data_IF_560605465695
#
_entry.id   IF_560605465695
#
_cell.length_a   1.000
_cell.length_b   1.000
_cell.length_c   1.000
_cell.angle_alpha   90.00
_cell.angle_beta   90.00
_cell.angle_gamma   90.00
#
_symmetry.space_group_name_H-M   'P 1'
#
loop_
_entity.id
_entity.type
_entity.pdbx_description
1 polymer ?
#
# COMPACT_ATOMS: atom_id res chain seq x y z
N UNK A 1 -20.39 -16.08 4.88
CA UNK A 1 -19.57 -14.80 4.22
C UNK A 1 -18.13 -14.63 3.95
N UNK A 2 -17.66 -14.04 2.95
CA UNK A 2 -16.07 -13.64 3.35
C UNK A 2 -16.28 -12.37 3.23
N UNK A 3 -15.24 -12.00 3.94
CA UNK A 3 -15.20 -10.32 4.06
C UNK A 3 -13.85 -9.97 3.14
N UNK A 4 -14.07 -9.09 2.56
CA UNK A 4 -12.56 -8.70 1.76
C UNK A 4 -11.93 -7.29 1.62
N UNK A 5 -10.76 -7.39 2.43
CA UNK A 5 -9.73 -6.09 2.88
C UNK A 5 -9.35 -5.52 1.49
N UNK A 6 -10.22 -4.62 1.25
CA UNK A 6 -9.76 -3.79 -0.50
C UNK A 6 -9.18 -2.60 -0.29
N UNK A 7 -8.59 -1.50 -1.30
CA UNK A 7 -7.79 -0.42 -1.48
C UNK A 7 -6.89 -0.82 -2.67
N UNK A 8 -6.84 -1.72 -3.24
CA UNK A 8 -5.94 -2.42 -4.13
C UNK A 8 -6.43 -2.49 -5.73
N UNK A 9 -5.62 -2.41 -6.83
CA UNK A 9 -6.86 -3.27 -8.11
C UNK A 9 -6.52 -4.69 -8.24
N UNK A 10 -5.73 -5.29 -7.23
CA UNK A 10 -6.30 -6.71 -7.27
C UNK A 10 -7.35 -6.86 -6.16
N UNK A 11 -7.61 -6.35 -5.01
CA UNK A 11 -8.80 -6.64 -4.45
C UNK A 11 -9.47 -6.04 -5.07
N UNK A 12 -10.17 -5.37 -5.93
CA UNK A 12 -11.46 -5.18 -6.73
C UNK A 12 -11.86 -6.46 -7.23
N UNK A 13 -10.11 -6.93 -8.25
CA UNK A 13 -10.76 -8.36 -9.17
C UNK A 13 -10.75 -8.93 -8.13
N UNK A 14 -10.40 -9.32 -7.10
CA UNK A 14 -11.02 -10.03 -6.66
C UNK A 14 -12.55 -10.51 -5.71
N UNK A 15 -13.00 -9.07 -5.61
CA UNK A 15 -14.61 -8.83 -5.69
C UNK A 15 -15.47 -9.24 -6.96
N UNK A 16 -14.63 -8.65 -7.98
CA UNK A 16 -15.70 -9.24 -9.16
C UNK A 16 -15.21 -11.26 -9.18
N UNK A 17 -14.29 -11.56 -9.45
CA UNK A 17 -14.14 -12.63 -9.61
C UNK A 17 -14.75 -13.99 -8.42
N UNK A 18 -14.95 -13.48 -7.21
CA UNK A 18 -15.62 -13.74 -6.22
C UNK A 18 -16.95 -13.97 -5.96
N UNK A 19 -17.24 -13.02 -6.37
CA UNK A 19 -18.77 -12.58 -6.76
C UNK A 19 -19.56 -13.55 -7.86
N UNK A 20 -19.04 -13.22 -9.20
CA UNK A 20 -19.22 -14.33 -10.68
C UNK A 20 -19.22 -15.53 -10.12
N UNK A 21 -18.46 -16.20 -9.23
CA UNK A 21 -18.69 -17.24 -8.99
C UNK A 21 -19.51 -17.71 -7.85
N UNK A 22 -20.54 -16.86 -7.70
CA UNK A 22 -21.50 -17.10 -6.69
C UNK A 22 -21.25 -16.69 -4.70
N UNK A 23 -19.82 -16.84 -4.51
CA UNK A 23 -19.46 -16.47 -3.16
C UNK A 23 -20.29 -14.77 -2.84
N UNK A 24 -20.58 -15.10 -1.31
CA UNK A 24 -21.35 -14.14 -1.03
C UNK A 24 -20.21 -13.10 -0.31
N UNK A 25 -19.99 -11.55 -0.90
CA UNK A 25 -18.51 -10.65 -0.71
C UNK A 25 -19.39 -9.59 -0.23
N UNK A 26 -18.68 -9.10 1.23
CA UNK A 26 -18.55 -7.76 1.80
C UNK A 26 -17.05 -7.21 1.66
N UNK A 27 -16.78 -6.21 1.51
CA UNK A 27 -15.53 -5.43 1.67
C UNK A 27 -15.31 -4.23 2.37
N UNK A 28 -14.24 -3.73 2.66
CA UNK A 28 -13.93 -3.23 3.97
C UNK A 28 -12.88 -2.18 2.89
N UNK A 29 -12.76 -1.35 2.88
CA UNK A 29 -12.34 -0.06 2.35
C UNK A 29 -11.84 1.13 3.08
N UNK A 30 -10.51 1.66 2.61
CA UNK A 30 -10.12 2.96 3.15
C UNK A 30 -10.74 4.36 2.83
N UNK A 31 -11.51 4.43 1.94
CA UNK A 31 -12.43 5.60 1.56
C UNK A 31 -13.96 5.16 1.49
N UNK A 32 -14.49 6.04 1.13
CA UNK A 32 -15.69 6.23 1.01
C UNK A 32 -15.93 5.90 -1.04
N UNK A 33 -14.63 6.40 -1.75
CA UNK A 33 -15.17 5.63 -3.32
C UNK A 33 -14.39 4.79 -3.49
N UNK A 34 -13.30 4.27 -2.60
CA UNK A 34 -13.67 2.49 -2.92
C UNK A 34 -14.74 1.70 -2.18
N UNK A 35 -14.96 1.95 -1.41
CA UNK A 35 -16.78 1.44 -1.25
C UNK A 35 -17.46 1.51 -2.30
N UNK A 36 -17.82 2.34 -3.22
CA UNK A 36 -18.68 2.66 -4.48
C UNK A 36 -17.78 2.19 -5.58
N UNK A 37 -16.47 1.57 -5.85
CA UNK A 37 -15.90 0.84 -6.62
C UNK A 37 -16.16 -0.86 -6.06
N UNK A 38 -15.55 -1.11 -4.61
CA UNK A 38 -16.19 -2.69 -4.24
C UNK A 38 -17.84 -2.96 -4.85
N UNK A 39 -18.78 -1.96 -4.65
CA UNK A 39 -20.22 -2.24 -4.89
C UNK A 39 -20.41 -2.49 -6.45
N UNK A 40 -19.53 -1.80 -7.18
CA UNK A 40 -19.79 -1.72 -8.73
C UNK A 40 -18.90 -2.90 -9.06
N UNK A 41 -18.18 -3.74 -8.37
CA UNK A 41 -17.19 -4.73 -8.60
C UNK A 41 -18.28 -5.75 -8.38
N UNK A 42 -19.44 -6.07 -7.59
CA UNK A 42 -20.18 -6.97 -6.81
C UNK A 42 -20.32 -7.34 -5.53
N UNK A 43 -19.58 -6.37 -4.75
CA UNK A 43 -19.81 -6.40 -3.60
C UNK A 43 -21.11 -6.54 -2.65
N UNK A 44 -21.56 -6.75 -2.10
CA UNK A 44 -23.05 -7.14 -1.47
C UNK A 44 -23.34 -5.95 -0.42
N UNK A 45 -22.44 -5.61 0.32
CA UNK A 45 -21.88 -4.19 1.58
C UNK A 45 -20.30 -3.52 1.02
N UNK A 46 -20.39 -2.42 0.87
CA UNK A 46 -19.18 -2.23 1.74
C UNK A 46 -19.10 -0.93 2.73
N UNK A 47 -18.05 -1.26 3.46
CA UNK A 47 -17.61 -0.64 5.00
C UNK A 47 -16.40 0.51 4.51
N UNK A 48 -16.28 1.48 5.23
CA UNK A 48 -15.06 2.44 5.26
C UNK A 48 -14.81 3.02 6.57
N UNK A 49 -14.12 3.36 7.01
CA UNK A 49 -13.38 3.79 8.23
C UNK A 49 -12.61 2.80 8.89
N UNK A 50 -11.63 4.01 10.08
CA UNK A 50 -10.75 3.51 11.15
C UNK A 50 -11.78 2.52 11.97
N UNK A 51 -12.56 1.55 11.85
CA UNK A 51 -12.83 0.61 12.09
C UNK A 51 -11.83 0.10 13.46
N UNK A 52 -11.83 0.19 14.90
CA UNK A 52 -10.98 -0.68 15.84
C UNK A 52 -11.63 -2.17 15.94
N UNK A 53 -11.12 -2.29 17.29
CA UNK A 53 -10.90 -3.90 17.33
C UNK A 53 -12.77 -4.53 17.43
N UNK A 54 -13.04 -3.59 18.52
CA UNK A 54 -14.62 -3.90 19.05
C UNK A 54 -15.82 -3.77 17.80
N UNK A 55 -15.42 -2.53 16.95
CA UNK A 55 -16.29 -2.83 15.18
C UNK A 55 -16.34 -3.76 14.28
N UNK A 56 -15.19 -4.19 14.50
CA UNK A 56 -14.18 -5.27 13.58
C UNK A 56 -14.46 -6.12 13.94
N UNK A 57 -14.81 -6.84 15.36
CA UNK A 57 -15.37 -8.34 16.14
C UNK A 57 -16.92 -8.36 15.46
N UNK A 58 -17.39 -7.17 15.80
CA UNK A 58 -19.06 -7.06 15.82
C UNK A 58 -19.29 -7.27 14.29
N UNK A 59 -18.76 -6.91 13.01
CA UNK A 59 -18.77 -7.25 11.69
C UNK A 59 -18.38 -8.39 11.14
N UNK A 60 -17.64 -8.84 12.11
CA UNK A 60 -17.06 -10.20 11.61
C UNK A 60 -18.68 -11.64 12.05
N UNK A 61 -18.65 -10.88 13.33
CA UNK A 61 -19.82 -11.68 13.99
C UNK A 61 -21.26 -11.24 13.18
N UNK A 62 -21.59 -9.99 13.17
CA UNK A 62 -23.21 -10.01 12.89
C UNK A 62 -23.21 -10.58 11.45
N UNK A 63 -22.23 -9.93 10.43
CA UNK A 63 -22.36 -10.57 9.22
C UNK A 63 -21.79 -12.55 8.84
N UNK A 64 -21.54 -12.97 10.29
CA UNK A 64 -21.31 -14.21 9.90
C UNK A 64 -20.40 -14.74 9.40
N UNK A 65 -18.98 -13.69 9.26
CA UNK A 65 -17.86 -14.25 8.62
C UNK A 65 -17.16 -15.51 8.79
N UNK A 66 -17.00 -16.51 7.65
CA UNK A 66 -16.30 -17.51 7.38
C UNK A 66 -14.78 -17.37 7.20
N UNK A 67 -14.61 -16.52 6.65
CA UNK A 67 -13.31 -16.46 5.60
C UNK A 67 -13.22 -14.77 5.67
N UNK A 68 -11.86 -13.80 5.29
CA UNK A 68 -11.26 -12.88 5.09
C UNK A 68 -10.56 -12.87 3.90
N UNK A 69 -10.43 -12.75 3.18
CA UNK A 69 -9.72 -12.37 1.70
C UNK A 69 -8.75 -10.80 1.89
N UNK A 70 -7.47 -11.09 2.68
CA UNK A 70 -6.78 -9.67 3.24
C UNK A 70 -6.01 -9.28 1.23
N UNK A 71 -6.61 -8.23 0.93
CA UNK A 71 -5.85 -7.88 -0.50
C UNK A 71 -5.52 -6.58 -0.24
N UNK A 72 -4.87 -6.08 0.73
CA UNK A 72 -4.47 -4.87 1.35
C UNK A 72 -2.99 -4.32 0.87
N UNK A 73 -2.61 -3.32 0.61
CA UNK A 73 -1.05 -3.32 0.61
C UNK A 73 -0.45 -3.79 0.62
N UNK A 74 0.94 -4.54 -0.03
CA UNK A 74 1.86 -5.65 0.17
C UNK A 74 2.96 -5.21 1.84
N UNK A 75 2.54 -4.11 1.94
CA UNK A 75 3.55 -3.55 3.25
C UNK A 75 2.04 -3.79 4.43
N UNK A 76 2.62 -4.43 5.94
CA UNK A 76 1.78 -4.41 6.65
C UNK A 76 0.97 -3.03 7.34
N UNK A 77 0.01 -3.41 7.59
CA UNK A 77 -0.91 -1.97 7.95
C UNK A 77 -1.46 -2.39 8.92
N UNK A 78 -2.05 -1.38 10.03
CA UNK A 78 -2.78 -1.54 10.54
C UNK A 78 -4.00 -2.57 10.70
N UNK A 79 -4.77 -2.15 10.09
CA UNK A 79 -6.23 -3.31 9.18
C UNK A 79 -5.71 -4.76 9.11
N UNK A 80 -4.72 -4.91 9.06
CA UNK A 80 -3.92 -6.45 8.31
C UNK A 80 -3.58 -7.03 9.51
N UNK A 81 -2.95 -5.99 10.40
CA UNK A 81 -1.98 -6.65 12.00
C UNK A 81 -3.25 -6.95 12.46
N UNK A 82 -4.29 -6.04 12.61
CA UNK A 82 -5.96 -6.56 13.65
C UNK A 82 -6.26 -7.37 13.15
N UNK A 83 -6.89 -7.65 11.79
CA UNK A 83 -7.51 -8.44 11.24
C UNK A 83 -7.00 -10.32 11.51
N UNK A 84 -5.66 -9.94 11.25
CA UNK A 84 -4.73 -10.97 11.51
C UNK A 84 -5.33 -11.76 12.88
N UNK A 85 -4.99 -10.93 14.24
CA UNK A 85 -5.05 -10.98 15.73
C UNK A 85 -6.93 -11.78 15.45
N UNK A 86 -7.45 -11.17 14.73
CA UNK A 86 -8.83 -11.84 15.42
C UNK A 86 -9.22 -12.82 14.46
N UNK A 87 -8.69 -12.86 13.28
CA UNK A 87 -9.11 -14.31 12.73
C UNK A 87 -8.46 -15.65 13.43
N UNK A 88 -6.83 -15.32 13.89
CA UNK A 88 -6.31 -16.43 14.91
C UNK A 88 -7.62 -16.73 16.02
N UNK A 89 -7.70 -15.54 16.59
CA UNK A 89 -8.86 -15.63 17.83
C UNK A 89 -9.88 -16.54 17.63
N UNK A 90 -10.59 -16.45 16.73
CA UNK A 90 -12.07 -16.67 16.76
C UNK A 90 -11.81 -17.77 15.75
N UNK A 91 -11.07 -18.40 15.01
CA UNK A 91 -10.37 -19.50 14.39
C UNK A 91 -11.27 -19.73 12.69
N UNK A 92 -11.36 -18.01 12.18
CA UNK A 92 -11.67 -17.25 11.06
C UNK A 92 -11.07 -17.85 10.28
N UNK A 93 -10.91 -18.44 9.08
CA UNK A 93 -9.82 -18.42 7.84
C UNK A 93 -9.51 -17.60 7.27
N UNK A 94 -8.55 -17.26 7.36
CA UNK A 94 -7.71 -15.91 6.71
C UNK A 94 -6.65 -16.07 5.36
N UNK A 95 -6.71 -15.39 4.55
CA UNK A 95 -6.15 -15.33 3.38
C UNK A 95 -5.38 -14.12 2.77
N UNK A 96 -4.30 -14.08 3.01
CA UNK A 96 -3.59 -13.51 2.57
C UNK A 96 -3.07 -13.18 1.21
N UNK A 97 -3.78 -12.06 0.17
CA UNK A 97 -3.05 -12.46 -1.47
C UNK A 97 -1.96 -11.55 -1.08
N UNK A 98 -0.74 -11.42 -1.67
CA UNK A 98 0.75 -10.88 -1.65
C UNK A 98 0.89 -11.30 -2.53
N UNK A 99 0.90 -10.05 -4.30
CA UNK A 99 1.70 -10.23 -5.05
C UNK A 99 3.53 -10.09 -4.90
N UNK A 100 4.08 -10.84 -6.27
CA UNK A 100 5.49 -11.07 -6.19
C UNK A 100 6.17 -9.43 -5.79
N UNK A 101 7.19 -9.32 -5.22
CA UNK A 101 8.34 -8.57 -5.10
C UNK A 101 8.49 -8.03 -6.63
N UNK A 102 9.50 -6.78 -6.78
CA UNK A 102 9.61 -6.22 -8.38
C UNK A 102 11.40 -6.82 -8.26
N UNK A 103 11.35 -7.18 -9.23
CA UNK A 103 12.75 -7.72 -9.48
C UNK A 103 13.49 -6.45 -9.91
N UNK A 104 14.51 -5.95 -9.20
CA UNK A 104 15.38 -4.86 -8.77
C UNK A 104 16.56 -5.01 -10.03
N UNK A 105 16.51 -4.36 -10.97
CA UNK A 105 17.39 -4.36 -11.62
C UNK A 105 19.00 -3.80 -11.50
N UNK A 106 19.80 -5.08 -11.18
CA UNK A 106 20.99 -4.70 -11.20
C UNK A 106 21.80 -3.50 -11.64
N UNK A 107 21.74 -2.45 -10.32
CA UNK A 107 22.47 -1.04 -10.93
C UNK A 107 22.97 -0.36 -9.84
N UNK A 108 24.07 0.14 -9.55
CA UNK A 108 24.72 0.96 -8.82
C UNK A 108 23.56 2.13 -8.20
N UNK A 109 23.25 2.89 -8.75
CA UNK A 109 22.28 3.49 -8.54
C UNK A 109 20.64 3.05 -7.60
N UNK A 110 20.32 1.99 -7.33
CA UNK A 110 19.38 1.32 -6.53
C UNK A 110 20.00 0.66 -5.15
N UNK A 111 19.74 0.95 -4.13
CA UNK A 111 19.90 0.76 -2.54
C UNK A 111 18.15 -0.09 -1.99
N UNK A 112 18.16 -1.54 -2.15
CA UNK A 112 17.53 -1.78 -1.02
C UNK A 112 17.76 -1.65 0.41
N UNK A 113 16.73 -0.77 1.21
CA UNK A 113 16.53 -1.32 2.49
C UNK A 113 15.56 -1.43 2.99
N UNK A 114 15.44 -2.12 4.51
CA UNK A 114 14.77 -2.58 5.25
C UNK A 114 13.90 -2.00 6.21
N UNK A 115 13.75 -0.87 6.48
CA UNK A 115 13.40 0.09 7.04
C UNK A 115 13.45 1.32 6.88
N UNK A 116 12.17 2.45 7.78
CA UNK A 116 11.66 3.55 7.64
C UNK A 116 13.47 4.29 7.42
N UNK A 117 13.86 4.21 8.72
CA UNK A 117 14.86 4.41 9.54
C UNK A 117 16.48 4.08 8.54
N UNK A 118 16.59 3.02 8.07
CA UNK A 118 17.48 2.77 6.87
C UNK A 118 17.22 3.95 5.36
N UNK A 119 16.10 3.75 5.51
CA UNK A 119 15.48 4.68 3.86
C UNK A 119 15.93 6.02 4.20
N UNK A 120 15.54 6.80 5.31
CA UNK A 120 15.94 7.81 5.65
C UNK A 120 17.35 8.20 5.79
N UNK A 121 18.14 7.75 6.54
CA UNK A 121 19.52 7.30 6.58
C UNK A 121 20.37 7.47 5.21
N UNK A 122 20.05 5.98 4.63
CA UNK A 122 20.64 6.25 3.33
C UNK A 122 20.20 7.33 1.94
N UNK A 123 19.08 7.83 1.94
CA UNK A 123 18.63 9.27 1.24
C UNK A 123 19.26 10.00 1.63
N UNK A 124 19.17 10.72 3.26
CA UNK A 124 20.43 11.71 3.27
C UNK A 124 21.56 11.88 2.95
N UNK A 125 22.32 10.62 2.73
CA UNK A 125 23.62 10.21 2.39
C UNK A 125 23.79 10.69 0.77
N UNK A 126 22.85 10.49 -0.30
CA UNK A 126 22.66 10.65 -1.38
C UNK A 126 22.22 11.99 -2.15
N UNK A 127 21.27 12.72 -1.05
CA UNK A 127 21.70 14.48 -2.09
C UNK A 127 20.40 14.72 -1.19
N UNK A 128 20.42 16.27 -1.64
CA UNK A 128 19.91 17.56 -0.17
C UNK A 128 18.10 17.23 -1.16
N UNK A 129 17.58 16.87 -1.86
CA UNK A 129 16.34 16.83 -2.52
C UNK A 129 15.74 15.31 -2.44
N UNK A 130 15.00 15.31 -1.75
CA UNK A 130 14.57 13.44 -1.57
C UNK A 130 13.12 13.58 -1.95
N UNK A 131 12.69 13.38 -3.29
CA UNK A 131 11.51 12.77 -3.70
C UNK A 131 10.49 11.42 -3.31
N UNK A 132 9.82 11.42 -1.83
CA UNK A 132 9.37 10.18 -1.31
C UNK A 132 7.53 10.07 -2.01
N UNK A 133 7.62 8.65 -2.79
CA UNK A 133 6.79 8.49 -3.79
C UNK A 133 6.37 6.90 -2.64
N UNK A 134 6.27 6.98 -1.37
CA UNK A 134 5.93 6.09 -0.67
C UNK A 134 4.30 6.25 0.33
N UNK A 135 4.04 7.35 -0.50
CA UNK A 135 2.77 7.77 0.34
C UNK A 135 2.67 8.98 1.87
N UNK A 136 1.38 9.06 2.13
CA UNK A 136 1.73 9.49 3.76
C UNK A 136 1.99 8.75 4.94
N UNK A 137 1.89 7.29 5.08
CA UNK A 137 1.97 6.57 6.23
C UNK A 137 3.58 6.04 6.19
N UNK A 138 3.81 6.69 7.37
CA UNK A 138 5.06 6.13 8.31
C UNK A 138 5.61 7.61 7.66
N UNK A 139 5.19 8.60 6.70
CA UNK A 139 6.11 9.73 7.07
C UNK A 139 6.34 10.34 7.98
N UNK A 140 5.85 10.50 9.17
CA UNK A 140 6.41 10.97 10.32
C UNK A 140 7.65 10.14 10.90
N UNK A 141 7.78 9.04 10.33
CA UNK A 141 9.04 8.13 11.02
C UNK A 141 10.32 8.77 10.03
N UNK A 142 9.96 8.97 8.71
CA UNK A 142 11.20 9.09 7.80
C UNK A 142 11.36 10.61 8.01
N UNK A 143 10.34 11.70 8.11
CA UNK A 143 11.05 13.13 8.72
C UNK A 143 11.61 13.64 10.14
N UNK A 144 11.12 12.55 11.31
CA UNK A 144 11.66 12.45 12.27
C UNK A 144 13.56 12.22 12.23
N UNK A 145 13.85 11.04 11.01
CA UNK A 145 15.15 10.28 11.31
C UNK A 145 16.09 11.41 10.26
N UNK A 146 15.33 12.37 9.76
CA UNK A 146 16.35 13.42 9.04
C UNK A 146 16.18 14.79 9.42
N UNK A 147 15.46 15.21 10.53
CA UNK A 147 14.94 15.90 11.36
C UNK A 147 16.65 17.38 11.82
N UNK A 148 16.31 18.20 11.43
CA UNK A 148 17.47 19.05 11.68
C UNK A 148 18.65 18.95 10.08
N UNK A 149 18.81 17.90 9.44
CA UNK A 149 19.11 17.93 8.36
C UNK A 149 18.99 19.54 7.27
N UNK A 150 19.98 20.13 6.50
CA UNK A 150 19.65 20.89 5.64
C UNK A 150 19.24 20.10 4.18
N UNK A 151 17.82 19.48 4.65
CA UNK A 151 17.45 18.69 3.07
C UNK A 151 15.81 19.06 3.18
N UNK A 152 15.57 19.22 1.40
CA UNK A 152 14.10 19.33 0.86
C UNK A 152 13.39 17.99 0.76
N UNK A 153 12.38 17.89 1.51
CA UNK A 153 11.68 16.93 1.39
C UNK A 153 10.64 17.06 0.34
N UNK A 154 10.31 16.18 -0.77
CA UNK A 154 8.91 16.28 -1.33
C UNK A 154 8.66 15.34 -1.64
N UNK A 155 7.16 14.99 -0.96
CA UNK A 155 6.22 13.68 -1.19
C UNK A 155 5.00 13.68 -1.93
N UNK A 156 4.58 12.85 -2.06
CA UNK A 156 3.75 12.61 -3.61
C UNK A 156 2.52 11.60 -2.43
N UNK A 157 1.36 12.10 -2.48
CA UNK A 157 0.09 11.49 -1.77
C UNK A 157 -0.74 11.58 -2.79
N UNK A 158 -2.12 10.59 -2.04
CA UNK A 158 -3.30 11.25 -2.46
C UNK A 158 -3.86 12.40 -2.03
N UNK A 159 -4.99 13.04 -3.08
CA UNK A 159 -5.43 14.18 -3.38
C UNK A 159 -6.45 13.74 -2.34
N UNK A 160 -6.14 13.61 -0.74
CA UNK A 160 -7.36 13.47 0.06
C UNK A 160 -7.54 14.70 1.30
N UNK A 161 -8.01 15.56 1.13
CA UNK A 161 -8.10 16.26 2.46
C UNK A 161 -7.00 16.19 3.78
N UNK A 162 -7.74 15.19 4.41
CA UNK A 162 -7.35 14.51 5.77
C UNK A 162 -5.65 14.04 4.80
N UNK A 163 -5.20 13.55 4.27
CA UNK A 163 -3.65 13.44 3.73
C UNK A 163 -2.87 14.30 3.62
N UNK A 164 -3.53 15.56 2.87
CA UNK A 164 -2.74 16.45 2.57
C UNK A 164 -2.72 17.66 3.76
N UNK A 165 -3.73 17.71 4.80
CA UNK A 165 -3.60 18.34 6.02
C UNK A 165 -2.13 17.74 6.73
N UNK A 166 -2.46 16.04 7.18
CA UNK A 166 -1.40 15.25 7.65
C UNK A 166 -0.07 16.15 7.14
N UNK A 167 0.04 15.70 5.85
CA UNK A 167 1.77 16.74 5.67
C UNK A 167 2.18 17.57 6.19
N UNK A 168 1.34 19.11 5.90
CA UNK A 168 1.37 20.48 6.34
C UNK A 168 1.08 20.35 8.08
N UNK A 169 0.57 19.76 8.74
CA UNK A 169 0.72 19.57 9.96
C UNK A 169 1.95 18.58 10.70
N UNK A 170 2.67 18.20 10.00
CA UNK A 170 4.11 17.65 9.53
C UNK A 170 5.24 18.11 9.09
N UNK A 171 4.73 19.72 9.08
CA UNK A 171 5.73 20.83 8.68
C UNK A 171 6.57 20.68 7.03
N UNK A 172 5.40 20.01 6.14
CA UNK A 172 5.81 20.30 4.55
C UNK A 172 5.18 21.71 3.92
N UNK A 173 5.64 22.16 3.38
CA UNK A 173 5.47 23.27 2.29
C UNK A 173 4.66 22.85 1.58
N UNK A 174 3.41 23.51 0.91
CA UNK A 174 2.56 22.92 0.34
C UNK A 174 3.38 22.63 -1.34
N UNK A 175 4.56 23.25 -1.64
CA UNK A 175 4.84 23.27 -3.07
C UNK A 175 5.90 21.95 -3.08
N UNK A 176 5.99 21.65 -1.73
CA UNK A 176 6.52 20.03 -1.70
C UNK A 176 5.58 19.21 -1.53
N UNK A 177 4.42 19.53 -1.43
CA UNK A 177 3.28 17.94 -1.29
C UNK A 177 2.93 17.80 -2.34
N UNK A 178 2.61 16.78 -3.67
CA UNK A 178 2.18 16.31 -5.05
C UNK A 178 0.93 15.87 -4.70
N UNK A 179 -0.45 15.94 -4.46
CA UNK A 179 -1.55 15.41 -4.45
C UNK A 179 -1.95 15.16 -5.66
N UNK A 180 -1.92 13.26 -5.95
CA UNK A 180 -2.15 13.22 -7.28
C UNK A 180 -2.48 11.66 -7.06
N UNK A 181 -3.44 11.14 -7.74
CA UNK A 181 -3.90 9.58 -7.94
C UNK A 181 -3.29 8.86 -9.00
N UNK A 182 -2.64 8.25 -8.87
CA UNK A 182 -2.18 7.55 -9.77
C UNK A 182 -3.20 6.08 -10.50
N UNK A 183 -2.85 5.02 -11.15
CA UNK A 183 -1.35 4.69 -11.80
C UNK A 183 -0.21 6.21 -12.36
N UNK A 184 1.21 5.93 -12.41
CA UNK A 184 1.74 6.60 -12.94
C UNK A 184 2.74 6.15 -14.10
N UNK A 185 2.84 6.87 -15.50
CA UNK A 185 3.85 5.81 -16.50
C UNK A 185 5.05 6.15 -16.05
N UNK A 186 6.22 5.96 -16.79
CA UNK A 186 7.62 6.38 -16.81
C UNK A 186 7.60 7.94 -16.74
N UNK A 187 7.30 8.17 -17.84
CA UNK A 187 6.90 9.56 -18.75
C UNK A 187 6.59 10.43 -17.47
N UNK A 188 5.96 10.46 -16.62
CA UNK A 188 5.01 11.18 -15.98
C UNK A 188 6.39 10.94 -15.08
N UNK A 189 6.89 9.93 -14.41
CA UNK A 189 7.43 9.94 -12.62
C UNK A 189 8.63 11.02 -13.20
N UNK A 190 8.98 10.71 -14.45
CA UNK A 190 10.46 11.52 -15.14
C UNK A 190 9.90 12.75 -15.27
N UNK A 191 8.88 13.20 -15.61
CA UNK A 191 8.70 14.86 -15.49
C UNK A 191 8.63 15.51 -14.28
N UNK A 192 8.11 14.89 -13.40
CA UNK A 192 7.54 14.84 -12.13
C UNK A 192 8.95 15.25 -11.34
N UNK A 193 9.75 13.84 -11.49
CA UNK A 193 10.94 14.24 -11.24
C UNK A 193 12.21 15.25 -11.15
N UNK A 194 12.05 15.13 -12.47
CA UNK A 194 12.59 16.67 -12.79
C UNK A 194 12.23 18.09 -12.65
N UNK A 195 10.75 18.33 -12.15
CA UNK A 195 10.37 19.67 -11.76
C UNK A 195 10.26 19.59 -10.53
N UNK A 196 10.84 18.48 -9.63
CA UNK A 196 10.79 18.95 -8.59
C UNK A 196 12.64 19.20 -8.08
N UNK A 197 13.40 18.74 -9.11
CA UNK A 197 14.68 18.84 -9.15
C UNK A 197 14.87 17.59 -7.87
N UNK A 198 14.54 16.17 -7.87
CA UNK A 198 14.49 15.22 -7.44
C UNK A 198 16.28 14.95 -7.17
N UNK A 199 17.20 14.80 -6.21
CA UNK A 199 18.22 14.00 -5.89
C UNK A 199 17.95 12.88 -5.78
N UNK A 200 17.20 12.42 -4.80
CA UNK A 200 16.86 10.77 -4.56
C UNK A 200 15.25 10.82 -4.69
N UNK A 201 14.94 9.73 -5.08
CA UNK A 201 13.93 8.89 -5.08
C UNK A 201 13.74 7.75 -3.78
N UNK A 202 13.10 7.80 -2.79
CA UNK A 202 12.81 7.06 -1.88
C UNK A 202 10.70 6.18 -2.75
N UNK A 203 11.10 5.06 -2.95
CA UNK A 203 10.14 4.29 -3.10
C UNK A 203 10.01 3.28 -2.47
N UNK A 204 8.77 2.34 -1.93
CA UNK A 204 7.99 1.13 -1.34
C UNK A 204 8.80 0.00 -2.63
N UNK A 205 8.90 -1.26 -2.32
CA UNK A 205 8.41 -2.04 -3.42
C UNK A 205 7.17 -2.66 -3.22
N UNK A 206 6.20 -2.10 -3.12
CA UNK A 206 4.54 -2.43 -4.20
C UNK A 206 4.04 -3.33 -5.00
N UNK A 207 5.47 -3.32 -5.89
CA UNK A 207 5.18 -4.81 -7.06
C UNK A 207 5.27 -3.95 -8.40
N UNK A 208 4.79 -4.56 -9.47
CA UNK A 208 4.64 -4.08 -10.34
C UNK A 208 3.37 -2.89 -10.56
N UNK A 209 2.10 -3.85 -10.19
CA UNK A 209 1.13 -3.10 -10.32
C UNK A 209 1.09 -1.99 -9.41
N UNK A 210 2.20 -1.75 -8.49
CA UNK A 210 2.42 -0.49 -7.62
C UNK A 210 2.62 0.66 -8.50
N UNK A 211 3.51 0.19 -9.69
CA UNK A 211 4.37 1.36 -10.48
C UNK A 211 6.12 1.14 -9.65
N UNK A 212 6.07 0.29 -9.01
CA UNK A 212 7.72 0.03 -8.60
C UNK A 212 8.63 0.25 -9.77
N UNK A 213 8.35 -0.37 -10.79
CA UNK A 213 9.29 -0.46 -11.98
C UNK A 213 9.32 0.85 -13.12
N UNK A 214 7.97 1.57 -13.22
CA UNK A 214 8.16 2.83 -13.75
C UNK A 214 8.26 3.88 -13.07
N UNK A 215 8.70 3.67 -11.72
CA UNK A 215 9.30 4.84 -10.84
C UNK A 215 11.01 4.30 -10.87
N UNK A 216 11.53 3.18 -10.58
CA UNK A 216 12.77 2.91 -10.50
C UNK A 216 13.72 3.09 -12.28
N UNK A 217 12.50 3.03 -12.92
CA UNK A 217 13.16 3.52 -14.77
C UNK A 217 13.33 4.44 -14.82
N UNK A 218 12.20 5.42 -14.06
CA UNK A 218 12.19 7.32 -14.40
C UNK A 218 12.96 7.38 -13.63
N UNK A 219 14.06 7.60 -12.63
CA UNK A 219 14.76 7.39 -12.06
C UNK A 219 16.40 6.99 -12.89
N UNK A 220 16.16 5.99 -12.83
CA UNK A 220 17.53 5.78 -13.16
C UNK A 220 17.86 6.22 -14.87
N UNK A 221 16.77 6.56 -15.88
CA UNK A 221 16.33 7.57 -16.78
C UNK A 221 17.30 8.80 -16.55
N UNK A 222 17.36 9.56 -15.60
CA UNK A 222 17.66 10.86 -14.89
C UNK A 222 19.01 10.74 -14.17
N UNK A 223 19.61 9.79 -13.93
CA UNK A 223 20.99 9.41 -13.11
C UNK A 223 20.44 9.58 -11.44
N UNK A 224 19.43 9.58 -11.21
CA UNK A 224 19.23 9.57 -9.86
C UNK A 224 18.94 8.30 -8.71
N UNK A 225 19.61 8.60 -7.66
CA UNK A 225 19.87 7.33 -7.50
C UNK A 225 17.91 6.71 -6.55
N UNK A 226 18.05 5.80 -6.33
CA UNK A 226 16.32 5.38 -5.87
C UNK A 226 16.94 4.56 -4.74
N UNK A 227 16.54 4.86 -3.71
CA UNK A 227 16.41 3.87 -1.85
C UNK A 227 14.74 3.41 -1.86
N UNK A 228 14.92 1.88 -2.08
CA UNK A 228 13.41 0.99 -2.24
C UNK A 228 13.48 0.14 -1.02
N UNK A 229 12.45 0.62 -0.03
CA UNK A 229 12.21 -0.01 0.99
C UNK A 229 11.43 -1.28 0.70
N UNK A 230 12.33 -2.35 1.04
CA UNK A 230 11.25 -3.52 0.69
C UNK A 230 10.51 -4.32 1.72
N UNK A 231 9.91 -5.40 1.50
CA UNK A 231 8.94 -5.75 2.51
C UNK A 231 9.63 -6.69 3.61
N UNK A 232 9.11 -5.89 4.83
CA UNK A 232 9.39 -7.46 5.73
C UNK A 232 9.41 -8.39 5.79
N UNK A 233 9.56 -9.72 5.86
CA UNK A 233 9.07 -10.97 5.76
C UNK A 233 8.07 -11.61 6.08
N UNK A 234 7.04 -11.80 5.41
CA UNK A 234 5.75 -11.86 5.83
C UNK A 234 5.38 -12.90 6.69
N UNK A 235 4.80 -13.25 7.75
CA UNK A 235 4.38 -13.98 8.50
C UNK A 235 4.08 -15.32 8.11
N UNK A 236 3.78 -15.95 8.96
CA UNK A 236 3.40 -17.96 8.63
C UNK A 236 1.65 -17.89 8.40
N UNK A 237 1.32 -18.17 7.45
CA UNK A 237 0.31 -18.62 7.02
C UNK A 237 -0.63 -18.36 5.27
N UNK A 238 -1.59 -18.71 5.32
CA UNK A 238 -2.51 -19.01 3.87
C UNK A 238 -2.16 -17.54 3.39
N UNK A 239 -0.69 -17.25 2.60
CA UNK A 239 -0.44 -16.92 1.64
C UNK A 239 -0.18 -16.95 0.19
N UNK A 240 -1.18 -16.31 -0.32
CA UNK A 240 -1.50 -16.64 -1.92
C UNK A 240 -1.14 -15.75 -2.84
N UNK A 241 -0.74 -15.79 -4.55
CA UNK A 241 -0.03 -14.61 -5.02
C UNK A 241 -1.35 -14.78 -6.58
N UNK A 242 -2.04 -15.85 -6.46
CA UNK A 242 -3.03 -16.22 -7.60
C UNK A 242 -4.45 -15.87 -7.31
N UNK A 243 -5.52 -15.95 -8.03
CA UNK A 243 -6.67 -15.80 -7.52
C UNK A 243 -7.18 -17.37 -7.73
N UNK A 244 -6.46 -18.46 -8.45
CA UNK A 244 -7.42 -19.80 -8.03
C UNK A 244 -6.85 -20.39 -6.55
N UNK A 245 -5.05 -20.34 -6.14
CA UNK A 245 -5.25 -20.44 -4.53
C UNK A 245 -6.02 -20.11 -3.62
N UNK A 246 -6.90 -18.31 -3.96
CA UNK A 246 -7.60 -18.03 -2.95
C UNK A 246 -8.40 -18.86 -3.06
N UNK A 247 -9.19 -19.39 -4.71
CA UNK A 247 -10.36 -20.15 -4.66
C UNK A 247 -10.38 -21.66 -4.18
N UNK A 248 -8.96 -22.13 -4.11
CA UNK A 248 -8.44 -23.75 -3.46
C UNK A 248 -8.91 -24.12 -2.14
N UNK A 249 -8.25 -22.74 -1.71
CA UNK A 249 -8.37 -22.90 -0.14
C UNK A 249 -9.71 -22.09 0.33
N UNK A 250 -10.54 -21.60 -0.23
CA UNK A 250 -12.04 -21.22 0.10
C UNK A 250 -13.25 -22.65 0.02
N UNK A 251 -12.64 -23.12 -0.78
CA UNK A 251 -13.35 -24.38 -0.91
C UNK A 251 -13.33 -25.56 0.73
N UNK A 252 -12.49 -25.29 1.21
CA UNK A 252 -12.05 -26.05 2.66
C UNK A 252 -13.11 -25.35 3.30
N UNK A 253 -13.78 -24.42 3.48
CA UNK A 253 -14.57 -23.54 4.38
C UNK A 253 -16.41 -23.43 3.66
N UNK A 254 -16.72 -23.15 2.59
CA UNK A 254 -17.88 -22.82 1.49
C UNK A 254 -17.79 -24.58 0.85
#
# INVERSE_FOLDING_TARGET
>A
MILLLSGTHEGREIVTRLSQKGYRVITLTSSEYGCKQAMDDGSQEAFTGELGRKELLRLLEQKAVKAVVDSTHPFPGRISNLMEELCNQRGILRIRYLRDETNLPDNSLIYPVFSWEEAAKKAAGLGKTIFLTTGSNNLEVFLDNVKGLDLRIVVRILPEHKVVRKCQDLGLAPKDIVAMQGPFSKEMNRIIFKSYNAKVIVTKDSGRAGGTDTKISAALSLNIPVVVIKRDKVGEGNIVRTYNEITEILKTVF
#
